data_IF_175728927117
#
_entry.id   IF_175728927117
#
_cell.length_a   1.000
_cell.length_b   1.000
_cell.length_c   1.000
_cell.angle_alpha   90.00
_cell.angle_beta   90.00
_cell.angle_gamma   90.00
#
_symmetry.space_group_name_H-M   'P 1'
#
loop_
_entity.id
_entity.type
_entity.pdbx_description
1 polymer ?
#
# COMPACT_ATOMS: atom_id res chain seq x y z
N UNK A 1 3.53 9.69 -22.50
CA UNK A 1 1.87 8.47 -21.98
C UNK A 1 1.34 8.72 -20.46
N UNK A 2 0.32 8.32 -19.97
CA UNK A 2 0.47 8.80 -18.58
C UNK A 2 -0.14 7.48 -18.05
N UNK A 3 0.51 7.43 -17.15
CA UNK A 3 0.82 6.19 -16.44
C UNK A 3 0.37 6.33 -15.18
N UNK A 4 -0.25 7.27 -14.47
CA UNK A 4 -1.17 7.14 -13.29
C UNK A 4 -1.91 8.08 -13.24
N UNK A 5 -3.29 7.17 -12.76
CA UNK A 5 -4.35 7.46 -12.17
C UNK A 5 -4.85 7.76 -11.29
N UNK A 6 -5.16 9.12 -10.57
CA UNK A 6 -5.77 8.81 -9.43
C UNK A 6 -7.29 8.72 -9.14
N UNK A 7 -8.07 7.93 -7.88
CA UNK A 7 -9.32 7.67 -8.35
C UNK A 7 -10.57 8.63 -8.01
N UNK A 8 -10.03 9.99 -8.04
CA UNK A 8 -10.60 10.88 -8.33
C UNK A 8 -10.43 11.61 -9.96
N UNK A 9 -9.71 10.94 -10.42
CA UNK A 9 -9.74 11.25 -11.78
C UNK A 9 -10.94 11.65 -12.62
N UNK A 10 -10.70 12.53 -13.54
CA UNK A 10 -12.11 13.07 -14.34
C UNK A 10 -12.11 12.33 -15.97
N UNK A 11 -12.33 10.45 -15.89
CA UNK A 11 -12.13 10.01 -17.19
C UNK A 11 -13.60 10.77 -18.46
N UNK A 12 -13.09 10.56 -19.11
CA UNK A 12 -13.23 10.63 -20.72
C UNK A 12 -14.58 9.81 -20.47
N UNK A 13 -14.29 8.32 -20.43
CA UNK A 13 -15.21 7.53 -19.99
C UNK A 13 -15.85 7.09 -18.64
N UNK A 14 -16.69 5.87 -18.35
CA UNK A 14 -16.92 5.70 -17.20
C UNK A 14 -15.84 4.71 -16.55
N UNK A 15 -15.54 4.93 -15.15
CA UNK A 15 -14.08 4.32 -14.76
C UNK A 15 -14.54 2.77 -15.02
N UNK A 16 -15.25 1.93 -14.84
CA UNK A 16 -15.91 0.97 -15.58
C UNK A 16 -15.39 -0.19 -16.48
N UNK A 17 -15.43 1.01 -17.74
CA UNK A 17 -14.97 0.93 -19.03
C UNK A 17 -13.51 0.91 -19.09
N UNK A 18 -12.50 1.49 -18.16
CA UNK A 18 -11.31 1.16 -18.34
C UNK A 18 -10.75 0.27 -17.83
N UNK A 19 -11.24 -0.87 -17.55
CA UNK A 19 -10.57 -1.99 -16.62
C UNK A 19 -9.38 -2.53 -17.53
N UNK A 20 -9.36 -2.53 -18.61
CA UNK A 20 -8.21 -2.75 -19.52
C UNK A 20 -7.07 -1.87 -19.05
N UNK A 21 -6.76 -0.71 -18.99
CA UNK A 21 -6.00 -0.08 -18.32
C UNK A 21 -5.60 0.31 -17.16
N UNK A 22 -6.44 0.28 -15.93
CA UNK A 22 -6.70 0.33 -14.10
C UNK A 22 -6.98 -0.71 -13.73
N UNK A 23 -6.98 -1.94 -14.40
CA UNK A 23 -7.13 -3.13 -13.63
C UNK A 23 -8.73 -3.42 -13.12
N UNK A 24 -9.45 -4.27 -12.93
CA UNK A 24 -10.54 -4.68 -11.86
C UNK A 24 -10.72 -3.60 -10.82
N UNK A 25 -9.64 -4.04 -10.51
CA UNK A 25 -9.44 -3.26 -8.73
C UNK A 25 -9.22 -1.63 -9.48
N UNK A 26 -8.48 -0.80 -9.68
CA UNK A 26 -8.49 0.57 -9.72
C UNK A 26 -10.03 0.94 -10.14
N UNK A 27 -10.26 0.32 -11.57
CA UNK A 27 -11.83 0.55 -12.03
C UNK A 27 -12.76 0.67 -10.65
N UNK A 28 -13.12 -0.26 -10.05
CA UNK A 28 -13.78 -0.17 -9.29
C UNK A 28 -13.59 0.88 -8.07
N UNK A 29 -12.45 1.15 -8.05
CA UNK A 29 -12.45 2.45 -6.64
C UNK A 29 -12.11 3.60 -7.04
N UNK A 30 -12.56 3.81 -8.86
CA UNK A 30 -12.18 5.01 -9.19
C UNK A 30 -14.20 5.29 -9.10
N UNK A 31 -14.83 4.09 -9.84
CA UNK A 31 -16.12 3.93 -9.62
C UNK A 31 -16.96 4.26 -8.60
N UNK A 32 -16.56 3.67 -7.66
CA UNK A 32 -17.05 3.73 -5.90
C UNK A 32 -17.03 5.60 -5.80
N UNK A 33 -15.94 5.71 -5.85
CA UNK A 33 -15.59 7.36 -5.51
C UNK A 33 -15.67 8.45 -6.55
N UNK A 34 -16.21 8.32 -7.46
CA UNK A 34 -16.39 9.22 -8.14
C UNK A 34 -17.88 9.12 -8.72
N UNK A 35 -18.60 7.97 -9.12
CA UNK A 35 -19.90 7.48 -9.85
C UNK A 35 -20.43 7.58 -8.91
N UNK A 36 -20.17 6.30 -8.01
CA UNK A 36 -21.03 5.72 -6.44
C UNK A 36 -20.81 7.20 -5.58
N UNK A 37 -20.02 7.92 -5.51
CA UNK A 37 -19.77 9.24 -4.24
C UNK A 37 -19.66 8.14 -2.85
N UNK A 38 -19.03 7.22 -3.20
CA UNK A 38 -18.99 6.38 -1.33
C UNK A 38 -17.19 7.03 -0.94
N UNK A 39 -17.33 6.80 0.09
CA UNK A 39 -16.53 7.37 1.60
C UNK A 39 -14.87 6.71 1.34
N UNK A 40 -14.38 6.38 -0.20
CA UNK A 40 -13.25 5.73 -0.35
C UNK A 40 -11.89 6.76 0.10
N UNK A 41 -10.82 6.04 0.73
CA UNK A 41 -9.68 6.29 0.83
C UNK A 41 -9.01 7.02 0.02
N UNK A 42 -8.02 8.30 -0.15
CA UNK A 42 -7.60 8.32 -1.41
C UNK A 42 -6.25 8.20 -1.94
N UNK A 43 -6.52 7.67 -3.41
CA UNK A 43 -5.25 6.94 -3.93
C UNK A 43 -5.21 7.00 -5.48
N UNK A 44 -4.35 6.00 -5.91
CA UNK A 44 -3.99 6.19 -7.27
C UNK A 44 -3.76 4.67 -7.67
N UNK A 45 -3.92 4.77 -9.19
CA UNK A 45 -3.91 3.19 -9.66
C UNK A 45 -2.33 3.08 -10.80
N UNK A 46 -1.34 3.01 -11.02
CA UNK A 46 -0.47 2.85 -12.08
C UNK A 46 -0.94 1.81 -12.84
N UNK A 47 -0.71 1.92 -14.38
CA UNK A 47 -1.61 1.68 -15.35
C UNK A 47 -1.39 0.04 -15.99
N UNK A 48 -1.61 -0.82 -16.25
CA UNK A 48 -1.49 -1.80 -17.13
C UNK A 48 -0.31 -1.78 -18.15
N UNK A 49 -0.44 -0.63 -18.37
CA UNK A 49 0.60 -0.08 -19.99
C UNK A 49 1.35 0.24 -19.21
N UNK A 50 1.98 1.11 -18.00
CA UNK A 50 2.70 0.74 -17.08
C UNK A 50 3.62 -0.16 -16.75
N UNK A 51 3.39 -1.60 -16.57
CA UNK A 51 3.46 -3.06 -16.21
C UNK A 51 4.12 -3.46 -17.57
N UNK A 52 3.18 -3.48 -18.74
CA UNK A 52 3.22 -4.01 -20.45
C UNK A 52 4.68 -3.27 -20.57
N UNK A 53 5.10 -2.06 -20.31
CA UNK A 53 6.61 -1.64 -20.83
C UNK A 53 7.59 -2.10 -19.87
N UNK A 54 7.45 -1.92 -18.68
CA UNK A 54 8.34 -2.57 -17.07
C UNK A 54 8.76 -3.98 -17.85
N UNK A 55 7.79 -4.66 -18.58
CA UNK A 55 8.22 -6.49 -19.16
C UNK A 55 8.66 -6.36 -19.90
N UNK A 56 8.71 -5.16 -21.25
CA UNK A 56 9.23 -5.13 -22.15
C UNK A 56 10.57 -4.51 -22.38
N UNK A 57 10.90 -3.45 -21.32
CA UNK A 57 11.62 -2.88 -21.39
C UNK A 57 12.34 -2.21 -20.27
N UNK A 58 12.05 -2.79 -19.12
CA UNK A 58 12.13 -2.18 -17.72
C UNK A 58 11.57 -1.10 -17.51
N UNK A 59 12.25 -0.48 -16.60
CA UNK A 59 11.55 0.76 -15.75
C UNK A 59 11.37 1.71 -16.69
N UNK A 60 9.18 2.42 -16.78
CA UNK A 60 9.15 3.25 -17.77
C UNK A 60 10.19 4.57 -17.69
N UNK A 61 10.23 5.61 -18.26
CA UNK A 61 10.57 6.61 -18.66
C UNK A 61 9.93 7.77 -17.89
N UNK A 62 9.78 8.19 -16.51
CA UNK A 62 9.18 9.77 -16.11
C UNK A 62 7.85 8.71 -15.36
N UNK A 63 7.98 7.69 -15.37
CA UNK A 63 6.96 6.63 -14.39
C UNK A 63 7.42 7.21 -12.72
N UNK A 64 8.88 7.83 -12.45
CA UNK A 64 8.89 8.42 -11.33
C UNK A 64 8.71 9.74 -10.73
N UNK A 65 8.71 10.29 -12.33
CA UNK A 65 8.01 11.45 -11.86
C UNK A 65 6.83 11.40 -11.43
N UNK A 66 5.60 10.71 -12.35
CA UNK A 66 4.48 10.44 -11.91
C UNK A 66 4.14 9.98 -10.58
N UNK A 67 4.64 9.11 -10.37
CA UNK A 67 4.73 8.76 -8.79
C UNK A 67 4.81 9.37 -7.64
N UNK A 68 5.70 10.48 -8.25
CA UNK A 68 6.47 11.60 -7.25
C UNK A 68 4.97 12.44 -7.10
N UNK A 69 4.78 13.18 -8.11
CA UNK A 69 3.46 14.23 -8.44
C UNK A 69 1.83 13.24 -7.62
N UNK A 70 1.69 12.26 -7.84
CA UNK A 70 0.70 12.02 -7.49
C UNK A 70 0.77 11.28 -5.49
N UNK A 71 2.06 11.28 -4.86
CA UNK A 71 2.59 11.16 -3.97
C UNK A 71 2.01 12.42 -3.10
N UNK A 72 2.86 13.08 -3.59
CA UNK A 72 2.86 14.96 -3.25
C UNK A 72 1.24 15.40 -3.20
N UNK A 73 0.40 14.43 -4.21
CA UNK A 73 -1.26 15.07 -4.33
C UNK A 73 -2.05 14.06 -3.15
N UNK A 74 -1.42 12.54 -3.09
CA UNK A 74 -1.86 12.14 -1.75
C UNK A 74 -1.70 13.13 -0.45
N UNK A 75 -0.36 13.13 -0.60
CA UNK A 75 0.05 13.62 1.16
C UNK A 75 -0.99 15.06 1.13
N UNK A 76 -1.03 16.12 0.07
CA UNK A 76 -2.00 17.29 0.51
C UNK A 76 -3.03 16.94 0.58
N UNK A 77 -3.83 15.97 0.39
CA UNK A 77 -5.71 15.52 0.17
C UNK A 77 -5.57 15.11 1.81
N UNK A 78 -4.31 13.99 1.96
CA UNK A 78 -4.37 13.38 3.79
C UNK A 78 -4.16 14.90 4.76
N UNK A 79 -3.55 15.77 4.58
CA UNK A 79 -2.65 15.93 5.24
C UNK A 79 -1.95 15.91 6.21
N UNK A 80 -1.25 14.57 5.83
CA UNK A 80 -0.68 13.83 5.96
C UNK A 80 0.70 13.52 5.04
N UNK A 81 2.12 13.17 5.78
CA UNK A 81 3.17 12.74 4.74
C UNK A 81 4.12 11.61 5.13
N UNK A 82 4.57 10.92 3.90
CA UNK A 82 4.76 9.28 3.85
C UNK A 82 6.24 9.33 4.18
N UNK A 83 6.33 8.98 5.90
CA UNK A 83 6.88 8.46 6.70
C UNK A 83 7.42 9.63 8.16
N UNK A 84 6.49 10.37 7.60
CA UNK A 84 6.62 11.39 8.81
C UNK A 84 6.44 10.97 10.41
N UNK A 85 7.50 11.19 11.25
CA UNK A 85 7.51 11.02 12.17
C UNK A 85 7.13 11.47 13.38
N UNK A 86 5.81 12.39 12.63
CA UNK A 86 4.78 13.09 13.71
C UNK A 86 3.35 12.50 13.47
N UNK A 87 3.02 12.70 12.44
CA UNK A 87 1.54 12.13 11.75
C UNK A 87 2.20 11.21 10.60
N UNK A 88 2.11 10.13 10.40
CA UNK A 88 2.26 9.31 9.29
C UNK A 88 1.25 8.97 8.43
N UNK A 89 1.70 9.68 6.97
CA UNK A 89 0.96 8.98 5.92
C UNK A 89 0.89 7.34 5.42
N UNK A 90 0.05 6.73 5.79
CA UNK A 90 0.66 5.08 5.37
C UNK A 90 -0.18 4.82 4.02
N UNK A 91 0.23 4.20 3.49
CA UNK A 91 -0.09 3.36 2.54
C UNK A 91 -0.30 1.81 1.86
N UNK A 92 -1.44 1.07 1.25
CA UNK A 92 -1.27 -0.06 1.11
C UNK A 92 -1.32 -0.14 -0.76
N UNK A 93 -0.29 -1.08 -0.81
CA UNK A 93 0.19 -1.34 -2.47
C UNK A 93 -0.74 -2.38 -2.81
N UNK A 94 -1.52 -2.52 -3.59
CA UNK A 94 -2.19 -3.78 -3.70
C UNK A 94 -1.84 -4.01 -5.72
N UNK A 95 -1.91 -5.02 -6.05
CA UNK A 95 -1.55 -5.64 -7.32
C UNK A 95 -3.49 -5.94 -7.68
N UNK A 96 -3.41 -5.48 -9.32
CA UNK A 96 -5.01 -5.74 -9.49
C UNK A 96 -4.78 -5.73 -11.16
N UNK A 97 -4.85 -6.80 -11.61
CA UNK A 97 -5.05 -6.93 -13.40
C UNK A 97 -6.56 -6.89 -13.68
N UNK A 98 -6.60 -6.93 -15.38
CA UNK A 98 -8.20 -6.47 -15.76
C UNK A 98 -8.90 -7.96 -15.11
N UNK A 99 -8.61 -8.79 -15.23
CA UNK A 99 -9.54 -10.44 -14.69
C UNK A 99 -8.32 -10.79 -13.39
N UNK A 100 -8.86 -10.83 -12.44
CA UNK A 100 -8.86 -11.92 -11.19
C UNK A 100 -8.35 -12.90 -11.46
N UNK A 101 -6.61 -13.36 -10.81
CA UNK A 101 -5.71 -13.87 -11.62
C UNK A 101 -5.50 -14.35 -9.76
N UNK A 102 -5.20 -15.96 -9.44
CA UNK A 102 -4.62 -16.51 -8.55
C UNK A 102 -2.82 -16.59 -8.48
N UNK A 103 -2.48 -15.92 -7.81
CA UNK A 103 -0.79 -16.21 -7.84
C UNK A 103 -0.67 -14.89 -7.98
N UNK A 104 -1.22 -13.38 -8.06
CA UNK A 104 -0.85 -12.33 -8.12
C UNK A 104 0.01 -11.67 -6.86
N UNK A 105 0.59 -11.05 -6.51
CA UNK A 105 1.60 -10.30 -5.53
C UNK A 105 1.06 -9.69 -4.38
N UNK A 106 0.96 -10.49 -3.01
CA UNK A 106 0.02 -10.38 -2.32
C UNK A 106 0.22 -8.72 -1.50
N UNK A 107 -0.73 -8.08 -1.29
CA UNK A 107 -0.94 -7.06 -0.52
C UNK A 107 0.07 -6.45 0.51
N UNK A 108 0.92 -5.49 0.52
CA UNK A 108 1.49 -5.09 1.28
C UNK A 108 0.71 -3.84 1.81
N UNK A 109 0.54 -3.73 3.22
CA UNK A 109 -0.21 -2.58 4.00
C UNK A 109 1.23 -2.11 4.62
N UNK A 110 0.40 -0.58 5.39
CA UNK A 110 1.70 0.04 6.25
C UNK A 110 2.76 0.36 5.71
N UNK A 111 3.03 0.85 4.22
CA UNK A 111 3.99 1.15 3.49
C UNK A 111 3.88 2.69 3.75
N UNK A 112 5.16 2.65 4.31
CA UNK A 112 5.27 4.44 5.39
C UNK A 112 6.23 4.38 6.36
N UNK A 113 6.05 2.73 7.41
CA UNK A 113 6.37 2.43 8.52
C UNK A 113 8.17 2.60 8.30
N UNK A 114 8.94 3.15 9.55
CA UNK A 114 10.15 2.93 9.82
C UNK A 114 10.39 3.67 11.35
N UNK A 115 11.88 3.49 11.59
CA UNK A 115 12.14 3.73 13.02
C UNK A 115 11.52 5.08 13.88
N UNK A 116 11.27 5.93 12.92
CA UNK A 116 10.80 7.58 13.15
C UNK A 116 9.27 7.55 13.24
N UNK A 117 8.66 6.98 12.03
CA UNK A 117 7.47 7.26 11.84
C UNK A 117 6.55 6.45 13.06
N UNK A 118 6.82 5.41 12.88
CA UNK A 118 5.97 4.50 13.98
C UNK A 118 6.14 4.87 15.77
N UNK A 119 7.55 6.01 15.83
CA UNK A 119 6.65 6.67 17.32
C UNK A 119 5.34 7.57 16.53
N UNK A 120 5.65 8.35 15.68
CA UNK A 120 4.50 9.30 15.20
C UNK A 120 3.37 8.63 15.00
N UNK A 121 2.90 7.08 14.31
CA UNK A 121 1.85 6.34 14.71
C UNK A 121 1.52 6.10 16.39
N UNK A 122 2.61 5.82 16.96
CA UNK A 122 1.94 5.28 18.34
C UNK A 122 1.27 6.18 19.29
N UNK A 123 1.72 7.72 19.06
CA UNK A 123 1.07 8.88 19.65
C UNK A 123 0.18 9.41 18.68
N UNK A 124 -0.38 9.61 17.46
CA UNK A 124 -1.48 9.75 16.84
C UNK A 124 -2.58 8.48 17.10
N UNK A 125 -2.37 7.63 17.74
CA UNK A 125 -3.37 6.72 18.24
C UNK A 125 -3.53 6.73 19.53
N UNK A 126 -2.73 7.23 20.36
CA UNK A 126 -2.81 6.90 21.52
C UNK A 126 -2.24 5.15 21.82
N UNK A 127 -1.51 4.67 20.99
CA UNK A 127 -1.58 2.93 21.33
C UNK A 127 -0.30 2.63 20.29
N UNK A 128 0.65 2.71 21.58
CA UNK A 128 2.09 2.10 21.36
C UNK A 128 2.60 0.54 21.03
N UNK A 129 1.61 0.03 21.12
CA UNK A 129 1.34 -2.11 21.21
C UNK A 129 1.09 -2.01 19.73
N UNK A 130 -0.56 -1.36 19.00
CA UNK A 130 -0.69 -1.67 18.15
C UNK A 130 0.35 -1.17 16.64
N UNK A 131 1.17 0.65 17.17
CA UNK A 131 1.89 0.80 15.89
C UNK A 131 3.05 -0.42 15.90
N UNK A 132 3.83 -0.73 17.05
CA UNK A 132 4.91 -1.92 16.66
C UNK A 132 4.34 -2.64 16.15
N UNK A 133 3.00 -3.52 16.43
CA UNK A 133 2.50 -4.56 15.88
C UNK A 133 2.19 -4.24 14.49
N UNK A 134 1.60 -3.13 14.17
CA UNK A 134 1.69 -2.83 12.51
C UNK A 134 2.87 -2.45 11.87
N UNK A 135 4.48 -2.53 12.70
CA UNK A 135 5.41 -2.09 12.71
C UNK A 135 6.24 -3.98 11.76
N UNK A 136 6.14 -4.31 12.87
CA UNK A 136 6.43 -5.56 12.89
C UNK A 136 5.88 -6.48 11.37
N UNK A 137 4.47 -6.40 11.30
CA UNK A 137 4.17 -6.83 10.74
C UNK A 137 4.37 -6.34 8.99
N UNK A 138 4.46 -5.00 8.92
CA UNK A 138 5.46 -4.28 7.80
C UNK A 138 6.34 -5.21 7.37
N UNK A 139 7.28 -5.09 8.32
CA UNK A 139 8.78 -5.67 8.27
C UNK A 139 8.55 -7.05 7.46
N UNK A 140 8.01 -7.36 8.16
CA UNK A 140 7.83 -9.30 7.52
C UNK A 140 7.07 -9.31 6.40
N UNK A 141 5.91 -8.54 6.25
CA UNK A 141 4.97 -8.49 4.72
C UNK A 141 6.23 -8.15 4.18
N UNK A 142 6.65 -6.59 3.50
CA UNK A 142 7.91 -6.30 2.86
C UNK A 142 9.27 -6.68 2.70
N UNK A 143 9.46 -7.87 3.43
CA UNK A 143 10.69 -8.95 3.55
C UNK A 143 10.15 -10.20 3.00
N UNK A 144 8.84 -10.55 2.99
CA UNK A 144 8.68 -11.51 2.24
C UNK A 144 8.21 -11.56 0.72
N UNK A 145 7.46 -9.95 0.55
CA UNK A 145 6.56 -10.20 -0.92
C UNK A 145 7.53 -9.04 -1.55
N UNK A 146 8.37 -8.22 -1.35
CA UNK A 146 9.37 -7.35 -1.71
C UNK A 146 11.01 -7.75 -2.01
N UNK A 147 11.17 -8.60 -0.89
CA UNK A 147 12.11 -8.90 -1.09
C UNK A 147 12.99 -9.97 -1.19
N UNK A 148 11.68 -11.40 -1.01
CA UNK A 148 11.87 -12.67 -1.53
C UNK A 148 12.32 -13.24 0.07
N UNK A 149 12.64 -12.66 1.13
CA UNK A 149 13.42 -13.14 2.34
C UNK A 149 12.25 -14.07 3.08
N UNK A 150 12.78 -15.02 3.32
CA UNK A 150 12.10 -16.41 4.24
C UNK A 150 11.27 -16.48 5.28
N UNK A 151 9.86 -17.06 5.27
CA UNK A 151 8.55 -16.32 6.19
C UNK A 151 10.10 -16.97 7.92
N UNK A 152 10.59 -17.47 7.52
CA UNK A 152 10.95 -18.50 9.02
C UNK A 152 11.87 -17.58 9.35
N UNK A 153 12.16 -16.48 8.71
CA UNK A 153 13.13 -15.07 9.49
C UNK A 153 12.25 -14.40 10.40
N UNK A 154 11.22 -14.38 10.12
CA UNK A 154 10.26 -13.13 10.66
C UNK A 154 9.20 -14.32 11.73
N UNK A 155 8.94 -15.41 11.73
CA UNK A 155 8.20 -16.30 12.16
C UNK A 155 8.58 -16.94 13.88
N UNK A 156 10.26 -17.50 13.23
CA UNK A 156 11.05 -17.69 14.93
C UNK A 156 11.30 -16.72 15.42
N UNK A 157 11.97 -15.51 15.31
CA UNK A 157 11.34 -14.44 17.04
C UNK A 157 10.41 -14.15 17.35
N UNK A 158 9.23 -14.05 16.44
CA UNK A 158 7.96 -13.43 17.10
C UNK A 158 7.73 -15.28 18.00
N UNK A 159 7.75 -15.94 17.58
CA UNK A 159 7.59 -17.74 18.27
C UNK A 159 8.49 -17.09 20.65
N UNK A 160 9.89 -16.76 19.81
CA UNK A 160 10.28 -16.80 20.95
C UNK A 160 10.22 -15.94 22.26
N UNK A 161 10.03 -14.56 21.37
CA UNK A 161 9.12 -13.50 22.25
C UNK A 161 7.58 -14.01 23.04
N UNK A 162 6.76 -15.07 21.88
CA UNK A 162 5.82 -15.45 22.92
C UNK A 162 6.07 -16.31 24.05
N UNK A 163 7.14 -17.00 23.53
CA UNK A 163 7.25 -18.15 24.72
C UNK A 163 8.27 -17.62 25.79
N UNK A 164 8.74 -16.38 25.59
CA UNK A 164 9.62 -15.49 26.76
C UNK A 164 8.13 -14.61 27.59
N UNK A 165 7.59 -14.35 26.67
CA UNK A 165 5.99 -13.76 27.38
C UNK A 165 4.98 -14.43 27.81
N UNK A 166 5.06 -16.17 27.77
CA UNK A 166 4.59 -17.05 28.36
C UNK A 166 2.70 -16.90 27.93
N UNK A 167 2.78 -16.31 26.46
CA UNK A 167 1.33 -16.48 25.42
C UNK A 167 1.80 -17.43 24.54
N UNK A 168 0.82 -17.57 23.96
CA UNK A 168 0.40 -18.31 22.83
C UNK A 168 0.05 -17.55 21.14
N UNK A 169 -0.65 -16.00 21.91
CA UNK A 169 -1.42 -15.81 21.41
C UNK A 169 -0.15 -14.06 20.70
N UNK A 170 -0.28 -13.54 19.80
CA UNK A 170 0.65 -12.88 19.13
C UNK A 170 -0.35 -11.52 19.35
N UNK A 171 -1.84 -11.10 20.03
CA UNK A 171 -2.58 -10.19 20.78
C UNK A 171 -1.89 -10.30 21.96
N UNK A 172 -1.28 -10.98 22.86
CA UNK A 172 -1.17 -10.75 24.05
C UNK A 172 0.20 -10.08 24.58
N UNK A 173 1.23 -10.29 23.53
CA UNK A 173 2.56 -9.71 23.19
C UNK A 173 2.82 -8.05 23.41
N UNK A 174 3.21 -7.85 24.68
CA UNK A 174 3.36 -6.59 24.83
C UNK A 174 3.98 -5.43 23.86
#
# INVERSE_FOLDING_TARGET
MTYIYAFDHKHRKAPMSMKDLLGGKGANLAEMMTVLKLPVPHGFTVTTDACRDYMRGGWPKGLDKEIAAHVASLEKKMGRKLGDAKDPLLVSVRSGAKFSMPGMMDTVLNLGLNDASVQGLARSTNDERFAYDSYRRFIAMYGRIVLGVDGHHFEHPLEQAKAAAGTKNDADLP
#
